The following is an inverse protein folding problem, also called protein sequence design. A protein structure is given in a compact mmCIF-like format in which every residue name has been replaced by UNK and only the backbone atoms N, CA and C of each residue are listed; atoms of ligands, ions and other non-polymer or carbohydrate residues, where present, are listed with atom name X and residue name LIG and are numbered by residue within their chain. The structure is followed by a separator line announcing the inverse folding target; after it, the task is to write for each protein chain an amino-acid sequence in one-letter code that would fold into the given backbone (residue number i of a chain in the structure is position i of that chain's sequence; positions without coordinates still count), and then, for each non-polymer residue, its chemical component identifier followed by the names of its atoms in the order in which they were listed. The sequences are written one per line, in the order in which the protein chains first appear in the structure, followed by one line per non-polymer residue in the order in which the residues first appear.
data_IF_623821383525
#
_entry.id   IF_623821383525
#
_cell.length_a   1.000
_cell.length_b   1.000
_cell.length_c   1.000
_cell.angle_alpha   90.00
_cell.angle_beta   90.00
_cell.angle_gamma   90.00
#
_symmetry.space_group_name_H-M   'P 1'
#
loop_
_entity.id
_entity.type
_entity.pdbx_description
1 polymer ?
#
# COMPACT_ATOMS: atom_id res chain seq x y z
N UNK A 1 23.22 4.20 33.77
CA UNK A 1 23.61 4.37 31.82
C UNK A 1 22.42 5.69 31.64
N UNK A 2 23.34 6.34 31.17
CA UNK A 2 22.76 7.61 30.07
C UNK A 2 22.41 7.35 28.61
N UNK A 3 21.03 6.91 28.62
CA UNK A 3 20.40 6.55 27.43
C UNK A 3 20.66 8.08 26.44
N UNK A 4 21.61 7.72 25.48
CA UNK A 4 21.47 8.87 24.48
C UNK A 4 20.24 9.09 23.51
N UNK A 5 19.61 10.34 24.09
CA UNK A 5 18.58 10.81 23.23
C UNK A 5 18.79 11.38 22.26
N UNK A 6 19.18 9.67 21.06
CA UNK A 6 19.13 10.36 19.62
C UNK A 6 18.13 11.24 19.56
N UNK A 7 18.32 12.49 19.20
CA UNK A 7 17.72 13.80 18.15
C UNK A 7 16.37 12.85 17.37
N UNK A 8 15.14 12.39 17.71
CA UNK A 8 14.62 11.64 16.56
C UNK A 8 14.30 12.71 14.87
N UNK A 9 14.81 11.89 14.17
CA UNK A 9 14.56 12.67 12.85
C UNK A 9 13.46 13.08 12.55
N UNK A 10 13.10 14.17 11.88
CA UNK A 10 12.00 15.62 11.48
C UNK A 10 11.77 15.08 9.94
N UNK A 11 10.63 15.56 9.70
CA UNK A 11 10.39 16.04 8.11
C UNK A 11 11.14 17.35 8.23
N UNK A 12 10.97 18.00 6.93
CA UNK A 12 10.97 19.31 7.03
C UNK A 12 9.56 20.57 7.06
N UNK A 13 8.76 19.67 6.58
CA UNK A 13 7.07 20.72 7.49
C UNK A 13 6.41 19.79 6.64
N UNK A 14 5.26 20.44 6.57
CA UNK A 14 4.01 19.63 5.70
C UNK A 14 4.03 18.86 4.61
N UNK A 15 4.66 19.55 3.44
CA UNK A 15 4.82 19.29 1.90
C UNK A 15 5.99 17.34 2.62
N UNK A 16 6.99 17.32 2.76
CA UNK A 16 7.70 16.42 3.09
C UNK A 16 6.75 15.41 3.57
N UNK A 17 5.86 15.42 4.63
CA UNK A 17 4.95 14.15 5.39
C UNK A 17 4.28 13.78 4.70
N UNK A 18 3.47 15.22 3.77
CA UNK A 18 2.33 14.78 3.30
C UNK A 18 2.80 14.07 1.68
N UNK A 19 3.84 14.43 1.00
CA UNK A 19 4.42 13.70 0.03
C UNK A 19 5.03 12.02 0.43
N UNK A 20 5.71 12.27 1.36
CA UNK A 20 6.13 10.49 1.99
C UNK A 20 4.46 9.77 2.23
N UNK A 21 3.88 10.08 2.98
CA UNK A 21 2.78 9.32 3.61
C UNK A 21 1.61 9.11 2.02
N UNK A 22 1.46 10.35 1.08
CA UNK A 22 0.88 9.92 0.16
C UNK A 22 1.86 8.62 -0.51
N UNK A 23 3.10 9.05 -0.78
CA UNK A 23 3.42 7.84 -1.24
C UNK A 23 3.53 6.68 -0.65
N UNK A 24 3.50 6.49 0.60
CA UNK A 24 3.61 5.37 1.28
C UNK A 24 1.98 4.22 1.01
N UNK A 25 0.95 5.50 1.02
CA UNK A 25 -0.54 4.78 0.27
C UNK A 25 -0.44 4.48 -1.22
N UNK A 26 -0.06 5.45 -1.76
CA UNK A 26 0.05 5.15 -3.28
C UNK A 26 0.76 3.75 -3.85
N UNK A 27 0.39 2.52 -4.06
CA UNK A 27 1.26 1.51 -3.91
C UNK A 27 0.62 0.84 -5.32
N UNK A 28 1.44 -0.02 -5.08
CA UNK A 28 0.56 -1.17 -6.36
C UNK A 28 -0.88 -1.46 -5.87
N UNK A 29 -1.42 -1.32 -4.94
CA UNK A 29 -2.64 -1.51 -4.32
C UNK A 29 -3.52 -0.41 -5.03
N UNK A 30 -3.21 0.26 -5.44
CA UNK A 30 -4.18 1.25 -6.43
C UNK A 30 -3.83 1.00 -7.72
N UNK A 31 -2.80 0.47 -8.45
CA UNK A 31 -2.87 0.45 -9.71
C UNK A 31 -2.84 -1.24 -10.37
N UNK A 32 -3.03 -2.21 -9.58
CA UNK A 32 -3.70 -3.03 -9.99
C UNK A 32 -5.08 -3.86 -8.77
N UNK A 33 -4.66 -3.94 -7.62
CA UNK A 33 -5.84 -4.18 -7.06
C UNK A 33 -7.23 -3.39 -7.17
N UNK A 34 -7.17 -2.20 -7.05
CA UNK A 34 -8.19 -1.21 -7.22
C UNK A 34 -9.12 -1.37 -8.83
N UNK A 35 -7.94 -1.42 -9.55
CA UNK A 35 -8.96 -1.56 -10.66
C UNK A 35 -9.86 -2.63 -11.46
N UNK A 36 -8.76 -4.01 -10.67
CA UNK A 36 -9.65 -5.47 -10.83
C UNK A 36 -11.09 -5.23 -9.71
N UNK A 37 -11.34 -4.52 -8.41
CA UNK A 37 -12.03 -4.68 -7.66
C UNK A 37 -13.07 -3.99 -8.40
N UNK A 38 -12.74 -3.07 -8.78
CA UNK A 38 -13.89 -1.93 -9.20
C UNK A 38 -14.80 -2.29 -10.54
N UNK A 39 -13.63 -3.29 -11.25
CA UNK A 39 -14.44 -3.62 -12.71
C UNK A 39 -15.16 -5.04 -12.33
N UNK A 40 -15.02 -5.82 -11.29
CA UNK A 40 -15.47 -7.36 -10.69
C UNK A 40 -16.65 -6.68 -10.03
N UNK A 41 -16.43 -5.48 -9.30
CA UNK A 41 -17.75 -5.67 -8.01
C UNK A 41 -18.46 -4.07 -8.40
N UNK A 42 -18.71 -3.89 -9.54
CA UNK A 42 -19.49 -2.95 -10.19
C UNK A 42 -19.20 -1.91 -10.58
N UNK A 43 -18.42 -1.30 -10.68
CA UNK A 43 -17.75 -0.14 -11.42
C UNK A 43 -17.99 0.88 -10.91
N UNK A 44 -18.75 2.05 -11.37
CA UNK A 44 -19.20 2.88 -10.35
C UNK A 44 -19.86 3.73 -9.12
N UNK A 45 -20.37 2.12 -8.48
CA UNK A 45 -20.74 2.06 -6.97
C UNK A 45 -19.82 1.18 -6.19
N UNK A 46 -18.62 0.53 -6.97
CA UNK A 46 -17.68 0.39 -6.01
C UNK A 46 -16.81 1.59 -5.49
N UNK A 47 -16.47 2.05 -6.78
CA UNK A 47 -15.85 3.71 -6.71
C UNK A 47 -16.65 4.67 -5.59
N UNK A 48 -17.92 4.53 -5.86
CA UNK A 48 -19.07 5.27 -4.43
C UNK A 48 -18.77 5.34 -3.27
N UNK A 49 -18.45 3.53 -3.50
CA UNK A 49 -18.79 2.88 -1.59
C UNK A 49 -17.13 3.30 -0.85
N UNK A 50 -15.76 3.08 -2.26
CA UNK A 50 -14.84 3.15 -1.61
C UNK A 50 -14.53 5.01 -1.30
N UNK A 51 -14.97 6.06 -2.07
CA UNK A 51 -14.80 7.31 -1.42
C UNK A 51 -15.28 7.40 -0.18
N UNK A 52 -16.75 6.98 0.33
CA UNK A 52 -17.00 6.89 1.49
C UNK A 52 -16.80 6.31 2.82
N UNK A 53 -15.68 4.90 2.44
CA UNK A 53 -14.89 4.65 2.99
C UNK A 53 -14.23 5.49 3.67
N UNK A 54 -12.67 6.34 1.94
CA UNK A 54 -12.33 7.14 2.19
C UNK A 54 -12.33 8.38 3.38
N UNK A 55 -13.24 8.92 2.88
CA UNK A 55 -14.02 9.95 3.68
C UNK A 55 -14.58 9.89 5.37
N UNK A 56 -14.64 8.91 5.87
CA UNK A 56 -14.94 8.08 7.20
C UNK A 56 -14.24 6.99 7.86
N UNK A 57 -14.12 6.01 7.26
CA UNK A 57 -13.24 4.93 7.55
C UNK A 57 -11.06 4.92 7.48
N UNK A 58 -10.66 5.81 6.37
CA UNK A 58 -9.42 6.11 6.04
C UNK A 58 -9.15 7.05 6.75
N UNK A 59 -9.69 8.25 6.70
CA UNK A 59 -9.40 9.69 7.86
C UNK A 59 -9.61 9.14 8.98
N UNK A 60 -10.53 8.63 9.56
CA UNK A 60 -10.23 7.85 10.68
C UNK A 60 -8.95 7.64 11.10
N UNK A 61 -8.66 6.51 10.33
CA UNK A 61 -7.40 5.41 11.07
C UNK A 61 -5.79 6.18 10.74
N UNK A 62 -5.70 7.05 9.88
CA UNK A 62 -4.89 7.71 9.14
C UNK A 62 -4.73 8.79 10.59
N UNK A 63 -5.75 9.73 11.02
CA UNK A 63 -5.72 10.81 12.33
C UNK A 63 -5.28 9.71 13.24
N UNK A 64 -6.14 8.95 13.65
CA UNK A 64 -5.70 7.77 14.40
C UNK A 64 -3.71 7.73 15.14
N UNK A 65 -3.41 6.63 13.85
CA UNK A 65 -2.39 6.58 14.08
C UNK A 65 -1.08 7.62 13.53
N UNK A 66 -1.16 8.41 13.01
CA UNK A 66 -0.52 10.01 13.19
C UNK A 66 -0.47 10.39 14.16
N UNK A 67 -1.71 10.67 14.65
CA UNK A 67 -1.79 11.27 16.18
C UNK A 67 -0.81 10.48 17.14
N UNK A 68 -1.24 9.41 17.65
CA UNK A 68 -0.64 8.73 18.24
C UNK A 68 1.30 8.63 18.14
N UNK A 69 1.73 8.09 16.98
CA UNK A 69 3.12 8.54 16.79
C UNK A 69 3.51 9.89 16.72
N UNK A 70 2.80 11.03 16.39
CA UNK A 70 3.47 12.39 16.99
C UNK A 70 3.16 12.65 18.52
N UNK A 71 2.34 11.85 19.05
CA UNK A 71 1.94 12.26 20.60
C UNK A 71 3.17 12.16 21.60
N UNK A 72 3.81 10.50 20.94
CA UNK A 72 4.78 9.42 21.36
C UNK A 72 6.11 9.86 21.03
N UNK A 73 6.04 10.46 19.90
CA UNK A 73 7.79 10.06 19.07
C UNK A 73 8.37 9.57 18.85
N UNK A 74 8.12 8.14 18.36
CA UNK A 74 8.11 6.99 18.74
C UNK A 74 7.87 5.89 17.77
N UNK A 75 8.38 5.06 17.57
CA UNK A 75 7.73 4.05 16.77
C UNK A 75 7.06 2.99 16.95
N UNK A 76 6.07 1.98 16.23
CA UNK A 76 4.88 1.59 16.57
C UNK A 76 4.79 1.10 18.32
N UNK A 77 5.87 -0.01 18.38
CA UNK A 77 6.49 -0.60 19.45
C UNK A 77 6.49 0.75 20.87
N UNK A 78 6.95 1.25 20.73
CA UNK A 78 7.59 2.36 21.97
C UNK A 78 5.92 3.41 21.86
N UNK A 79 5.23 3.33 21.20
CA UNK A 79 4.33 4.06 20.69
C UNK A 79 3.21 3.87 21.86
N UNK A 80 2.67 2.40 21.71
CA UNK A 80 1.91 1.34 22.60
C UNK A 80 2.22 1.39 24.00
N UNK A 81 3.46 1.07 23.97
CA UNK A 81 3.97 1.04 25.31
C UNK A 81 3.83 2.63 26.16
N UNK A 82 4.08 3.59 25.25
CA UNK A 82 3.93 4.75 26.10
C UNK A 82 2.50 4.96 26.90
N UNK A 83 1.51 4.71 26.45
CA UNK A 83 0.47 4.38 27.26
C UNK A 83 0.24 3.50 28.28
N UNK A 84 0.94 2.54 28.31
CA UNK A 84 0.86 2.11 29.78
C UNK A 84 2.11 0.65 29.67
N UNK A 85 1.79 0.00 30.65
CA UNK A 85 3.17 -1.46 31.07
C UNK A 85 2.13 -2.77 30.83
N UNK A 86 0.98 -2.94 30.11
CA UNK A 86 -0.26 -4.32 29.70
C UNK A 86 0.74 -5.16 28.62
N UNK A 87 0.89 -6.64 28.95
CA UNK A 87 1.22 -7.05 27.75
C UNK A 87 0.63 -6.85 26.55
N UNK A 88 -0.55 -6.46 26.47
CA UNK A 88 -1.46 -6.63 25.42
C UNK A 88 -1.50 -5.18 24.77
N UNK A 89 -0.97 -4.33 25.54
CA UNK A 89 -0.51 -3.45 24.50
C UNK A 89 0.97 -3.33 23.70
N UNK A 90 1.78 -4.28 24.20
CA UNK A 90 3.15 -4.46 23.85
C UNK A 90 3.57 -5.28 22.50
N UNK A 91 1.72 -6.54 22.69
CA UNK A 91 1.66 -7.05 21.52
C UNK A 91 0.87 -6.60 20.38
N UNK A 92 0.10 -5.20 20.05
CA UNK A 92 -0.20 -4.39 19.65
C UNK A 92 0.46 -3.86 18.90
N UNK A 93 1.36 -3.14 19.69
CA UNK A 93 2.77 -2.81 18.93
C UNK A 93 3.59 -3.22 18.40
N UNK A 94 3.76 -4.89 18.38
CA UNK A 94 4.76 -5.59 18.01
C UNK A 94 3.85 -6.13 16.51
N UNK A 95 2.47 -6.13 16.82
CA UNK A 95 1.90 -6.68 15.77
C UNK A 95 1.92 -5.31 14.32
N UNK A 96 2.18 -4.34 14.65
CA UNK A 96 1.94 -3.22 13.39
C UNK A 96 3.54 -3.16 12.74
N UNK A 97 4.64 -3.13 14.09
CA UNK A 97 6.18 -3.26 13.75
C UNK A 97 6.02 -4.70 12.57
N UNK A 98 6.02 -6.03 13.11
CA UNK A 98 5.81 -7.19 12.47
C UNK A 98 5.12 -7.00 11.05
N UNK A 99 4.12 -6.26 10.48
CA UNK A 99 3.34 -6.40 9.62
C UNK A 99 4.36 -6.14 8.58
N UNK A 100 4.61 -4.60 9.05
CA UNK A 100 5.93 -4.12 7.63
C UNK A 100 7.20 -5.02 7.37
N UNK A 101 7.92 -5.36 8.59
CA UNK A 101 8.58 -6.29 8.95
C UNK A 101 8.64 -7.69 7.56
N UNK A 102 7.71 -7.89 7.68
CA UNK A 102 7.02 -9.41 6.47
C UNK A 102 6.64 -8.87 5.11
N UNK A 103 6.22 -7.98 4.95
CA UNK A 103 5.72 -7.03 3.89
C UNK A 103 6.64 -6.78 3.06
N UNK A 104 7.48 -6.22 3.53
CA UNK A 104 8.83 -6.04 2.73
C UNK A 104 9.34 -6.85 1.99
N UNK A 105 9.67 -8.03 2.49
CA UNK A 105 9.92 -9.04 1.49
C UNK A 105 10.02 -9.32 0.18
N UNK A 106 8.56 -9.68 0.45
CA UNK A 106 7.62 -10.35 -0.67
C UNK A 106 7.20 -8.76 -1.58
N UNK A 107 6.60 -8.04 -1.10
CA UNK A 107 6.93 -6.88 -1.36
C UNK A 107 7.39 -6.51 -2.52
N UNK A 108 9.04 -6.57 -2.27
CA UNK A 108 10.34 -6.20 -2.90
C UNK A 108 10.44 -7.25 -4.06
N UNK A 109 9.83 -8.35 -4.05
CA UNK A 109 10.08 -9.51 -5.22
C UNK A 109 9.08 -8.81 -6.29
N UNK A 110 8.11 -8.22 -6.09
CA UNK A 110 6.74 -7.77 -7.04
C UNK A 110 7.71 -6.54 -7.46
N UNK A 111 8.21 -5.88 -7.09
CA UNK A 111 9.21 -4.47 -7.07
C UNK A 111 10.00 -4.97 -8.25
N UNK A 112 10.79 -6.14 -8.03
CA UNK A 112 12.03 -6.75 -8.72
C UNK A 112 10.84 -7.41 -10.38
N UNK A 113 9.73 -7.94 -10.28
CA UNK A 113 9.47 -7.93 -11.53
C UNK A 113 8.81 -6.77 -12.32
N UNK A 114 8.29 -6.00 -11.61
CA UNK A 114 8.48 -4.75 -12.25
C UNK A 114 9.12 -4.50 -12.93
N UNK A 115 11.09 -4.17 -12.44
CA UNK A 115 11.94 -4.03 -12.97
C UNK A 115 12.41 -4.72 -14.70
N UNK A 116 12.17 -6.32 -14.05
CA UNK A 116 11.97 -6.92 -15.60
C UNK A 116 11.32 -6.33 -16.42
N UNK A 117 10.07 -6.66 -16.16
CA UNK A 117 9.18 -5.69 -17.45
C UNK A 117 9.40 -4.48 -17.95
N UNK A 118 9.97 -3.62 -17.30
CA UNK A 118 10.14 -1.91 -17.52
C UNK A 118 11.52 -2.19 -18.43
N UNK A 119 12.74 -2.83 -18.16
CA UNK A 119 13.83 -3.16 -18.64
C UNK A 119 13.74 -3.87 -20.24
N UNK A 120 12.91 -4.72 -20.24
CA UNK A 120 12.16 -5.56 -21.57
C UNK A 120 11.70 -4.62 -22.54
N UNK A 121 10.41 -3.65 -21.93
CA UNK A 121 10.11 -2.24 -22.52
C UNK A 121 11.03 -1.69 -23.23
N UNK A 122 12.23 -1.13 -22.39
CA UNK A 122 13.49 -0.69 -22.64
C UNK A 122 14.20 -0.88 -23.56
N UNK A 123 14.29 -2.28 -23.83
CA UNK A 123 15.16 -3.28 -24.87
C UNK A 123 14.28 -3.56 -25.90
N UNK A 124 12.86 -2.93 -26.22
CA UNK A 124 11.92 -3.23 -27.49
C UNK A 124 11.16 -4.26 -27.33
N UNK A 125 10.92 -5.24 -26.41
CA UNK A 125 10.87 -6.41 -26.30
C UNK A 125 9.38 -6.37 -25.66
N UNK A 126 8.50 -5.52 -25.91
CA UNK A 126 7.15 -5.16 -25.52
C UNK A 126 6.31 -6.41 -26.17
N UNK A 127 6.32 -6.90 -27.03
CA UNK A 127 5.72 -7.85 -27.70
C UNK A 127 5.99 -9.32 -27.37
N UNK A 128 7.13 -9.67 -26.58
CA UNK A 128 7.60 -10.96 -25.99
C UNK A 128 6.78 -10.96 -24.79
N UNK A 129 6.53 -9.53 -23.92
CA UNK A 129 5.88 -9.67 -22.67
C UNK A 129 4.63 -10.07 -22.83
N UNK A 130 3.96 -9.74 -23.77
CA UNK A 130 2.53 -9.82 -24.28
C UNK A 130 2.17 -11.59 -24.43
N UNK A 131 3.28 -12.12 -24.92
CA UNK A 131 3.14 -14.06 -25.05
C UNK A 131 2.72 -14.62 -24.32
N UNK A 132 2.12 -15.82 -23.75
CA UNK A 132 1.24 -16.37 -22.83
C UNK A 132 2.43 -17.28 -22.41
N UNK A 133 2.50 -17.53 -21.10
CA UNK A 133 3.88 -18.35 -20.42
C UNK A 133 4.81 -17.18 -20.13
N UNK A 134 5.00 -15.94 -20.34
CA UNK A 134 6.09 -15.39 -20.48
C UNK A 134 6.51 -15.24 -18.92
N UNK A 135 5.39 -14.53 -18.49
CA UNK A 135 5.14 -14.01 -17.05
C UNK A 135 5.88 -15.65 -15.72
N UNK A 136 5.12 -16.57 -16.28
CA UNK A 136 5.48 -17.70 -15.63
C UNK A 136 6.67 -18.53 -16.21
N UNK A 137 7.21 -18.51 -17.03
CA UNK A 137 8.56 -18.80 -17.51
C UNK A 137 9.20 -17.71 -16.73
N UNK A 138 9.13 -16.36 -16.61
CA UNK A 138 9.85 -15.45 -15.86
C UNK A 138 10.35 -16.11 -13.96
N UNK A 139 8.96 -15.89 -13.66
CA UNK A 139 9.00 -16.24 -12.20
C UNK A 139 9.62 -17.43 -12.01
N UNK A 140 9.38 -18.26 -12.51
CA UNK A 140 9.80 -19.73 -12.46
C UNK A 140 11.77 -19.98 -12.38
N UNK A 141 11.96 -18.82 -13.19
CA UNK A 141 13.53 -18.58 -13.80
C UNK A 141 14.20 -18.07 -12.29
N UNK A 142 14.17 -19.18 -11.23
CA UNK A 142 15.16 -18.40 -9.86
C UNK A 142 16.21 -17.92 -10.47
N UNK A 143 16.97 -17.37 -11.35
CA UNK A 143 18.33 -16.46 -11.20
C UNK A 143 18.07 -15.08 -11.34
N UNK A 144 17.08 -15.33 -12.42
CA UNK A 144 15.96 -13.81 -13.02
C UNK A 144 15.63 -13.41 -12.06
N UNK A 145 14.34 -13.82 -11.83
CA UNK A 145 13.58 -13.68 -10.88
C UNK A 145 14.57 -12.57 -9.28
N UNK A 146 15.35 -13.87 -8.59
CA UNK A 146 16.21 -13.61 -7.77
C UNK A 146 16.91 -12.34 -7.80
N UNK A 147 17.60 -12.22 -8.72
CA UNK A 147 18.54 -10.48 -9.38
C UNK A 147 17.69 -9.32 -9.45
N UNK A 148 16.67 -9.46 -10.42
CA UNK A 148 15.55 -8.53 -10.29
C UNK A 148 15.52 -8.22 -8.63
N UNK A 149 15.18 -9.05 -8.07
CA UNK A 149 14.44 -8.56 -6.77
C UNK A 149 15.88 -8.15 -5.87
N UNK A 150 16.66 -8.45 -5.61
CA UNK A 150 17.81 -7.91 -5.54
C UNK A 150 18.19 -6.55 -5.41
N UNK A 151 17.96 -6.37 -6.80
CA UNK A 151 18.06 -4.57 -7.36
C UNK A 151 17.48 -3.83 -7.16
N UNK A 152 16.16 -4.25 -6.73
CA UNK A 152 14.85 -3.29 -6.14
C UNK A 152 15.25 -3.33 -4.35
N UNK A 153 15.30 -4.21 -3.71
CA UNK A 153 15.93 -4.45 -2.09
C UNK A 153 17.34 -3.34 -2.06
N UNK A 154 18.17 -3.54 -2.85
CA UNK A 154 19.08 -2.43 -2.36
C UNK A 154 19.02 -1.24 -2.79
N UNK A 155 18.58 -1.06 -3.57
CA UNK A 155 17.78 0.35 -4.01
C UNK A 155 16.27 1.10 -2.79
N UNK A 156 15.93 0.08 -2.39
CA UNK A 156 15.36 0.46 -1.20
C UNK A 156 16.31 0.42 -0.37
N UNK A 157 16.94 -0.18 0.49
CA UNK A 157 17.45 -0.12 1.42
C UNK A 157 18.85 0.99 1.16
N UNK A 158 19.27 1.42 -0.14
CA UNK A 158 20.35 2.70 -0.23
C UNK A 158 19.14 4.05 -0.19
N UNK A 159 18.08 4.28 -0.46
CA UNK A 159 17.00 5.47 0.46
C UNK A 159 16.97 5.46 1.97
N UNK A 160 16.79 4.11 2.21
CA UNK A 160 16.51 4.20 3.98
C UNK A 160 18.07 4.64 4.58
N UNK A 161 19.23 4.10 3.84
CA UNK A 161 20.42 4.03 4.53
C UNK A 161 20.39 5.94 4.42
N UNK A 162 20.47 6.84 3.54
CA UNK A 162 20.71 7.75 3.14
C UNK A 162 19.56 8.89 4.31
N UNK A 163 18.82 8.44 4.79
CA UNK A 163 17.74 8.95 6.31
C UNK A 163 16.57 9.26 5.88
N UNK A 164 15.57 10.44 6.87
CA UNK A 164 14.44 10.39 6.51
C UNK A 164 14.18 11.59 5.66
N UNK A 165 15.27 12.72 5.57
CA UNK A 165 15.00 14.09 4.95
C UNK A 165 15.83 13.86 3.62
N UNK A 166 16.87 13.20 4.02
CA UNK A 166 18.12 12.66 2.72
C UNK A 166 17.77 11.83 1.98
N UNK A 167 16.96 10.85 2.33
CA UNK A 167 16.31 9.78 1.70
C UNK A 167 15.00 9.97 1.30
N UNK A 168 14.11 9.54 2.13
CA UNK A 168 12.40 9.53 1.83
C UNK A 168 11.81 10.47 1.64
N UNK A 169 12.25 11.60 2.12
CA UNK A 169 11.84 12.84 1.58
C UNK A 169 11.89 13.03 0.55
N UNK A 170 13.71 13.16 -0.13
CA UNK A 170 13.38 13.62 -1.07
C UNK A 170 13.15 12.62 -2.28
N UNK A 171 13.25 11.52 -2.14
CA UNK A 171 12.56 11.02 -3.19
C UNK A 171 10.92 11.02 -3.59
N UNK A 172 10.46 10.89 -2.36
CA UNK A 172 9.09 11.01 -2.22
C UNK A 172 8.46 12.66 -3.14
N UNK A 173 9.59 13.38 -2.95
CA UNK A 173 9.37 14.86 -3.67
C UNK A 173 9.27 14.45 -4.87
N UNK A 174 10.18 13.90 -5.42
CA UNK A 174 10.40 13.63 -7.25
C UNK A 174 9.87 12.54 -7.68
N UNK A 175 9.21 11.64 -7.28
CA UNK A 175 8.58 10.35 -7.47
C UNK A 175 7.06 10.46 -7.44
N UNK A 176 6.66 11.31 -6.67
CA UNK A 176 5.25 11.28 -6.77
C UNK A 176 4.51 12.36 -7.52
N UNK A 177 5.27 14.11 -7.90
CA UNK A 177 5.00 14.87 -8.50
C UNK A 177 4.51 13.88 -10.59
N UNK A 178 5.98 13.20 -10.65
CA UNK A 178 6.09 12.13 -11.92
C UNK A 178 5.32 11.36 -11.71
N UNK A 179 4.98 10.67 -10.74
CA UNK A 179 3.98 9.44 -10.67
C UNK A 179 1.95 10.23 -11.13
N UNK A 180 2.12 11.27 -10.47
CA UNK A 180 0.77 11.99 -10.87
C UNK A 180 0.76 12.49 -12.48
N UNK A 181 1.79 12.75 -12.45
CA UNK A 181 1.89 13.04 -14.54
C UNK A 181 1.60 12.49 -15.16
N UNK A 182 2.31 11.20 -15.00
CA UNK A 182 2.62 9.67 -16.20
C UNK A 182 1.16 9.22 -15.85
N UNK A 183 0.27 9.24 -14.22
CA UNK A 183 -1.15 8.64 -14.23
C UNK A 183 -2.01 9.60 -15.01
N UNK A 184 -1.82 10.50 -15.16
CA UNK A 184 -2.62 11.53 -16.44
C UNK A 184 -2.41 11.61 -17.36
N UNK A 185 -1.39 11.23 -17.98
CA UNK A 185 -0.57 11.11 -19.28
C UNK A 185 -1.63 9.82 -19.65
N UNK A 186 -1.45 8.55 -18.78
CA UNK A 186 -1.85 6.76 -19.37
C UNK A 186 -3.40 6.87 -19.40
N UNK A 187 -3.86 7.82 -18.69
CA UNK A 187 -5.30 7.74 -18.52
C UNK A 187 -5.62 8.44 -19.56
N UNK A 188 -5.12 9.61 -19.85
CA UNK A 188 -5.62 10.31 -21.10
C UNK A 188 -5.78 9.69 -22.03
N UNK A 189 -4.64 9.16 -22.60
CA UNK A 189 -4.24 8.01 -23.31
C UNK A 189 -5.27 7.12 -23.47
N UNK A 190 -5.51 5.74 -22.66
CA UNK A 190 -6.71 5.41 -22.43
C UNK A 190 -8.01 5.10 -22.52
N UNK A 191 -8.13 6.88 -22.54
CA UNK A 191 -9.76 7.06 -22.56
C UNK A 191 -10.23 7.25 -23.95
N UNK A 192 -8.79 7.91 -24.77
CA UNK A 192 -9.33 8.08 -26.20
C UNK A 192 -9.02 7.03 -27.03
N UNK A 193 -9.44 5.71 -26.65
CA UNK A 193 -9.04 4.07 -27.53
C UNK A 193 -10.63 4.11 -27.74
N UNK A 194 -10.74 3.46 -29.02
CA UNK A 194 -11.84 3.28 -29.91
C UNK A 194 -12.50 2.25 -28.65
N UNK A 195 -13.94 2.40 -28.25
CA UNK A 195 -14.26 1.50 -27.25
C UNK A 195 -14.10 1.93 -25.84
N UNK A 196 -13.67 2.41 -25.69
CA UNK A 196 -12.95 2.85 -24.21
C UNK A 196 -14.53 3.30 -23.53
N UNK A 197 -15.05 4.56 -23.78
CA UNK A 197 -16.05 5.61 -23.64
C UNK A 197 -17.09 4.46 -22.80
N UNK A 198 -17.49 3.14 -23.01
CA UNK A 198 -18.73 2.16 -22.59
C UNK A 198 -17.50 2.07 -20.97
N UNK A 199 -15.82 1.50 -21.20
CA UNK A 199 -15.77 1.67 -19.41
C UNK A 199 -15.27 2.29 -18.67
N UNK A 200 -15.21 4.05 -19.25
CA UNK A 200 -15.10 5.10 -18.65
C UNK A 200 -16.55 4.94 -17.82
N UNK A 201 -17.69 5.05 -18.72
CA UNK A 201 -19.43 5.15 -18.27
C UNK A 201 -19.42 4.17 -17.51
N UNK A 202 -19.02 2.65 -17.47
CA UNK A 202 -18.98 1.80 -16.27
C UNK A 202 -18.30 2.11 -15.06
N UNK A 203 -17.35 2.35 -14.99
CA UNK A 203 -16.11 3.01 -13.96
C UNK A 203 -16.86 4.05 -12.94
N UNK A 204 -17.12 5.50 -14.13
CA UNK A 204 -17.47 6.38 -13.51
C UNK A 204 -18.99 6.91 -13.06
N UNK A 205 -20.25 5.73 -13.37
CA UNK A 205 -21.70 6.06 -13.37
C UNK A 205 -21.90 4.74 -12.26
N UNK A 206 -22.06 5.54 -10.65
CA UNK A 206 -23.20 4.61 -10.55
C UNK A 206 -23.82 3.82 -10.60
N UNK A 207 -24.20 3.08 -10.95
CA UNK A 207 -25.41 1.80 -11.15
C UNK A 207 -25.82 0.82 -10.48
N UNK A 208 -26.35 1.01 -9.55
CA UNK A 208 -27.14 0.46 -7.92
C UNK A 208 -27.48 -1.48 -8.46
N UNK A 209 -28.13 -1.31 -9.74
CA UNK A 209 -28.66 -2.75 -9.81
C UNK A 209 -26.83 -3.46 -9.79
N UNK A 210 -25.81 -2.86 -10.17
CA UNK A 210 -24.62 -3.92 -9.74
C UNK A 210 -24.54 -3.88 -8.54
N UNK A 211 -25.13 -3.52 -7.32
CA UNK A 211 -24.83 -3.22 -6.09
C UNK A 211 -24.58 -4.95 -5.48
N UNK A 212 -23.45 -5.31 -4.44
CA UNK A 212 -23.69 -6.39 -4.13
C UNK A 212 -23.19 -6.08 -2.28
N UNK A 213 -23.27 -6.97 -1.10
CA UNK A 213 -22.82 -6.62 -0.09
C UNK A 213 -21.07 -6.82 -0.23
N UNK A 214 -21.18 -7.71 -1.34
CA UNK A 214 -19.57 -8.06 -1.72
C UNK A 214 -19.17 -6.99 -2.11
N UNK A 215 -19.39 -6.15 -2.43
CA UNK A 215 -19.20 -4.90 -3.34
C UNK A 215 -18.26 -3.61 -1.63
N UNK A 216 -19.24 -3.68 -0.84
CA UNK A 216 -19.07 -2.94 0.27
C UNK A 216 -17.72 -3.89 0.99
N UNK A 217 -17.66 -5.07 1.03
CA UNK A 217 -16.19 -6.00 1.71
C UNK A 217 -15.57 -5.80 1.24
N UNK A 218 -15.13 -5.87 -0.05
CA UNK A 218 -14.27 -5.73 -1.13
C UNK A 218 -13.41 -4.15 -0.86
N UNK A 219 -14.69 -3.14 -0.96
CA UNK A 219 -14.16 -1.73 -0.66
C UNK A 219 -13.82 -1.55 0.62
N UNK A 220 -14.14 -2.06 1.21
CA UNK A 220 -13.34 -1.96 3.09
C UNK A 220 -12.27 -2.54 2.64
N UNK A 221 -11.89 -3.98 2.50
CA UNK A 221 -10.30 -4.52 1.88
C UNK A 221 -9.62 -3.76 0.90
N UNK A 222 -10.26 -3.21 -0.08
CA UNK A 222 -9.03 -2.34 -0.75
C UNK A 222 -8.47 -1.23 0.19
N UNK A 223 -9.71 -0.32 0.55
CA UNK A 223 -9.06 1.02 1.67
C UNK A 223 -8.25 0.31 2.50
N UNK A 224 -8.52 -0.24 3.30
CA UNK A 224 -7.59 -0.72 4.76
C UNK A 224 -6.24 -1.52 3.89
N UNK A 225 -6.47 -1.85 2.23
CA UNK A 225 -4.28 -1.76 2.03
C UNK A 225 -4.29 -0.58 1.24
N UNK A 226 -4.59 -0.26 0.77
CA UNK A 226 -4.61 1.14 -0.01
C UNK A 226 -4.22 2.24 0.96
N UNK A 227 -4.63 2.84 1.72
CA UNK A 227 -4.18 3.92 2.49
C UNK A 227 -3.09 3.27 3.71
N UNK A 228 -2.22 1.77 3.65
CA UNK A 228 -1.32 1.77 4.46
C UNK A 228 -1.84 1.31 6.26
N UNK A 229 -2.70 0.98 6.35
CA UNK A 229 -3.59 1.22 7.50
C UNK A 229 -2.91 -0.06 8.68
N UNK A 230 -2.38 0.36 9.65
CA UNK A 230 -1.97 -0.59 10.29
C UNK A 230 -1.24 -1.13 10.35
N UNK A 231 0.11 -1.00 9.49
CA UNK A 231 1.48 -1.60 8.75
C UNK A 231 2.33 -0.84 9.72
N UNK A 232 2.30 0.08 10.62
CA UNK A 232 2.97 0.79 11.98
C UNK A 232 3.75 2.05 10.54
N UNK A 233 3.07 2.17 9.53
CA UNK A 233 4.33 3.07 8.80
C UNK A 233 3.70 4.78 9.10
N UNK A 234 2.56 4.78 9.20
CA UNK A 234 1.37 6.11 9.62
C UNK A 234 2.26 6.80 11.43
N UNK A 235 2.07 5.14 12.54
CA UNK A 235 2.78 5.78 13.66
C UNK A 235 3.92 6.24 13.44
N UNK A 236 5.02 4.98 12.37
CA UNK A 236 6.32 5.97 12.58
C UNK A 236 6.74 6.84 11.95
N UNK A 237 5.63 7.24 10.43
CA UNK A 237 5.90 8.97 9.60
C UNK A 237 5.07 10.12 11.24
N UNK A 238 4.27 9.59 11.53
CA UNK A 238 3.38 10.43 12.75
C UNK A 238 4.46 11.48 13.64
N UNK A 239 5.41 10.63 13.99
CA UNK A 239 6.82 10.59 14.65
C UNK A 239 7.66 11.57 14.83
N UNK A 240 8.12 11.78 13.12
CA UNK A 240 8.81 12.99 12.14
C UNK A 240 8.15 14.00 12.23
N UNK A 241 6.69 13.65 12.43
CA UNK A 241 5.81 15.19 12.01
C UNK A 241 6.11 16.40 13.07
N UNK A 242 6.33 17.24 12.62
CA UNK A 242 6.32 18.45 14.18
C UNK A 242 4.70 19.02 14.13
N UNK A 243 5.16 19.22 15.44
CA UNK A 243 3.31 19.90 16.31
C UNK A 243 3.12 20.69 15.68
N UNK A 244 3.64 22.10 15.21
CA UNK A 244 2.94 22.62 14.02
C UNK A 244 2.24 22.47 12.78
N UNK A 245 2.71 21.54 12.38
CA UNK A 245 2.02 20.85 10.72
C UNK A 245 0.63 20.12 11.42
N UNK A 246 -0.34 20.64 10.66
CA UNK A 246 -1.78 20.16 11.08
C UNK A 246 -1.97 18.90 10.38
N UNK A 247 -2.80 17.95 11.50
CA UNK A 247 -2.84 16.51 10.99
C UNK A 247 -3.77 16.17 10.28
N UNK A 248 -5.17 16.72 10.76
CA UNK A 248 -6.59 16.64 9.51
C UNK A 248 -6.27 17.32 8.43
N UNK A 249 -5.47 18.64 7.98
CA UNK A 249 -5.09 19.06 6.57
C UNK A 249 -4.39 18.46 6.14
N UNK A 250 -3.24 17.68 6.65
CA UNK A 250 -2.39 16.68 6.08
C UNK A 250 -2.87 15.50 5.51
N UNK A 251 -3.66 14.83 6.29
CA UNK A 251 -4.65 13.32 6.03
C UNK A 251 -5.10 13.89 4.78
N UNK A 252 -6.61 14.58 5.26
CA UNK A 252 -7.20 15.22 3.85
C UNK A 252 -6.62 15.09 2.13
N UNK A 253 -4.92 15.54 2.85
CA UNK A 253 -4.46 15.76 1.29
C UNK A 253 -3.56 14.16 0.97
N UNK A 254 -3.69 13.42 1.74
CA UNK A 254 -3.21 11.73 1.93
C UNK A 254 -4.32 11.44 0.81
N UNK A 255 -5.48 11.49 1.42
CA UNK A 255 -6.90 10.51 1.12
C UNK A 255 -7.22 11.25 -0.12
N UNK A 256 -6.86 12.47 -0.79
CA UNK A 256 -7.01 12.95 -1.84
C UNK A 256 -5.88 12.45 -3.10
N UNK A 257 -4.96 12.40 -2.58
CA UNK A 257 -3.48 12.11 -3.29
C UNK A 257 -3.96 10.42 -3.80
N UNK A 258 -4.50 9.17 -2.90
CA UNK A 258 -4.76 8.17 -3.05
C UNK A 258 -6.02 7.38 -3.69
N UNK A 259 -6.92 8.55 -3.65
CA UNK A 259 -8.39 8.00 -4.16
C UNK A 259 -7.98 8.96 -5.72
N UNK A 260 -7.28 10.07 -5.96
CA UNK A 260 -6.85 10.48 -7.30
C UNK A 260 -6.32 9.60 -8.26
N UNK A 261 -5.29 9.12 -7.47
CA UNK A 261 -4.36 7.57 -8.05
C UNK A 261 -5.19 6.36 -8.15
N UNK A 262 -6.10 6.44 -7.19
CA UNK A 262 -6.91 5.14 -7.76
C UNK A 262 -7.71 5.49 -8.52
N UNK A 263 -8.06 6.29 -8.24
CA UNK A 263 -9.65 6.64 -10.35
C UNK A 263 -8.54 6.68 -11.32
N UNK A 264 -7.67 7.29 -11.40
CA UNK A 264 -6.67 7.17 -12.36
C UNK A 264 -6.04 6.15 -13.09
N UNK A 265 -6.19 5.33 -11.91
CA UNK A 265 -5.77 3.53 -12.13
C UNK A 265 -6.81 3.44 -12.96
N UNK A 266 -8.24 3.27 -12.19
CA UNK A 266 -9.36 2.47 -12.63
C UNK A 266 -9.40 3.34 -14.28
N UNK A 267 -9.03 4.49 -14.37
CA UNK A 267 -9.44 5.12 -15.92
C UNK A 267 -7.81 5.09 -16.96
N UNK A 268 -6.85 4.48 -16.14
CA UNK A 268 -5.94 3.94 -16.93
C UNK A 268 -6.07 2.46 -17.56
N UNK A 269 -6.94 1.63 -17.06
CA UNK A 269 -6.78 0.08 -17.22
C UNK A 269 -7.88 -0.22 -17.56
N UNK A 270 -9.57 0.27 -17.03
CA UNK A 270 -10.70 -0.13 -17.57
C UNK A 270 -10.97 -0.29 -18.40
N UNK A 271 -11.13 1.44 -19.25
CA UNK A 271 -11.06 1.58 -20.42
C UNK A 271 -9.89 0.80 -21.39
N UNK A 272 -9.14 0.89 -21.30
CA UNK A 272 -8.45 -0.05 -22.02
C UNK A 272 -8.35 -1.21 -22.53
N UNK A 273 -9.10 -1.73 -20.90
CA UNK A 273 -9.45 -3.66 -21.35
C UNK A 273 -10.49 -3.22 -21.90
N UNK A 274 -11.88 -2.15 -21.59
CA UNK A 274 -13.02 -2.35 -22.71
C UNK A 274 -12.46 -2.40 -24.18
N UNK A 275 -11.83 -1.17 -24.22
CA UNK A 275 -11.32 -0.86 -25.87
C UNK A 275 -11.11 -2.25 -26.84
N UNK A 276 -10.36 -3.17 -25.74
CA UNK A 276 -9.03 -4.66 -26.56
C UNK A 276 -10.26 -5.77 -26.39
N UNK A 277 -11.08 -5.77 -25.45
CA UNK A 277 -12.40 -6.92 -25.65
C UNK A 277 -13.22 -6.85 -26.08
N UNK A 278 -13.54 -5.74 -26.63
CA UNK A 278 -15.02 -5.30 -26.71
C UNK A 278 -16.34 -5.48 -26.47
N UNK A 279 -16.18 -6.10 -25.49
CA UNK A 279 -17.21 -6.62 -24.32
C UNK A 279 -17.26 -5.92 -22.88
N UNK A 280 -18.13 -5.42 -22.13
CA UNK A 280 -18.68 -4.93 -20.84
C UNK A 280 -18.02 -6.61 -19.56
N UNK A 281 -18.24 -7.73 -20.41
CA UNK A 281 -17.95 -8.99 -19.89
C UNK A 281 -16.14 -9.95 -19.46
N UNK A 282 -15.31 -8.48 -20.12
CA UNK A 282 -13.75 -8.78 -19.85
C UNK A 282 -13.06 -9.33 -18.57
N UNK A 283 -13.18 -10.87 -18.67
CA UNK A 283 -12.61 -11.66 -17.85
C UNK A 283 -10.94 -10.69 -17.10
N UNK A 284 -11.25 -9.78 -16.35
CA UNK A 284 -10.06 -9.36 -15.23
C UNK A 284 -9.43 -10.57 -14.38
N UNK A 285 -7.99 -10.63 -15.13
CA UNK A 285 -7.55 -11.54 -13.99
C UNK A 285 -6.83 -10.96 -12.39
N UNK A 286 -7.34 -11.19 -11.36
CA UNK A 286 -6.82 -11.01 -10.03
C UNK A 286 -5.28 -11.10 -10.05
N UNK A 287 -5.05 -10.11 -9.18
CA UNK A 287 -2.94 -9.92 -8.59
C UNK A 287 -2.25 -9.34 -9.91
N UNK A 288 -1.24 -10.12 -9.68
CA UNK A 288 0.11 -9.72 -10.31
C UNK A 288 -0.29 -10.22 -11.60
N UNK A 289 -1.49 -11.14 -11.85
CA UNK A 289 -1.72 -11.59 -13.30
C UNK A 289 -2.40 -10.31 -14.19
N UNK A 290 -2.68 -9.55 -13.74
CA UNK A 290 -3.65 -8.03 -14.05
C UNK A 290 -2.32 -7.73 -15.17
N UNK A 291 -1.29 -7.23 -14.18
CA UNK A 291 -0.74 -6.26 -14.49
C UNK A 291 0.74 -6.71 -15.31
N UNK A 292 1.12 -8.37 -15.16
CA UNK A 292 2.25 -8.71 -16.05
C UNK A 292 1.55 -10.26 -17.06
N UNK A 293 0.24 -10.00 -16.97
CA UNK A 293 -0.21 -10.84 -18.34
C UNK A 293 -1.34 -9.82 -19.22
N UNK A 294 -2.44 -9.72 -18.54
CA UNK A 294 -3.63 -8.84 -19.02
C UNK A 294 -2.79 -7.49 -19.70
N UNK A 295 -2.21 -6.55 -19.04
CA UNK A 295 -1.91 -5.37 -19.25
C UNK A 295 -0.89 -5.28 -20.63
N UNK A 296 0.65 -5.95 -20.25
CA UNK A 296 1.25 -6.04 -21.77
C UNK A 296 0.33 -6.68 -22.70
N UNK A 297 -0.52 -7.45 -22.75
CA UNK A 297 -1.10 -7.90 -23.86
C UNK A 297 -2.06 -6.50 -24.53
N UNK A 298 -2.68 -5.92 -23.58
CA UNK A 298 -3.57 -4.56 -24.27
C UNK A 298 -2.95 -3.49 -24.56
N UNK A 299 -1.43 -3.60 -24.29
CA UNK A 299 -0.46 -2.29 -24.77
C UNK A 299 0.20 -2.72 -26.27
N UNK A 300 0.12 -3.93 -26.28
CA UNK A 300 0.73 -4.91 -28.08
C UNK A 300 -0.40 -4.80 -28.51
N UNK A 301 -1.62 -4.72 -28.32
CA UNK A 301 -2.52 -4.34 -29.22
C UNK A 301 -2.68 -2.43 -29.88
N UNK A 302 -1.78 -2.01 -28.78
CA UNK A 302 -2.27 -0.53 -29.37
C UNK A 302 -0.82 0.37 -30.01
N UNK A 303 -1.34 1.27 -30.69
CA UNK A 303 -0.25 1.91 -32.06
C UNK A 303 1.09 2.34 -31.28
N UNK A 304 1.13 2.95 -29.74
CA UNK A 304 1.82 3.66 -29.11
C UNK A 304 2.31 1.90 -27.78
N UNK A 305 1.57 1.04 -27.64
CA UNK A 305 1.82 0.42 -26.95
C UNK A 305 3.55 0.14 -26.06
N UNK A 306 4.67 0.55 -26.45
CA UNK A 306 5.91 0.08 -26.38
C UNK A 306 5.94 1.75 -25.56
N UNK A 307 5.34 2.50 -26.01
CA UNK A 307 6.08 3.99 -24.99
C UNK A 307 5.14 3.80 -23.74
N UNK A 308 3.83 3.63 -23.97
CA UNK A 308 2.96 3.43 -22.95
C UNK A 308 3.20 2.54 -22.27
N UNK A 309 4.08 1.18 -22.53
CA UNK A 309 4.49 0.19 -21.52
C UNK A 309 5.40 1.24 -20.94
N UNK A 310 6.47 1.52 -21.12
CA UNK A 310 7.52 2.16 -20.37
C UNK A 310 7.25 3.13 -19.39
N UNK A 311 6.09 4.18 -19.68
CA UNK A 311 5.64 5.08 -18.65
C UNK A 311 4.59 4.25 -17.83
N UNK A 312 3.93 2.93 -17.91
CA UNK A 312 3.21 2.52 -16.95
C UNK A 312 3.87 1.92 -16.03
N UNK A 313 5.58 1.21 -16.64
CA UNK A 313 5.75 0.55 -15.60
C UNK A 313 7.69 1.31 -14.98
N UNK A 314 7.47 2.75 -15.62
CA UNK A 314 8.12 4.15 -14.93
C UNK A 314 7.07 4.16 -13.30
N UNK A 315 6.16 4.60 -14.12
CA UNK A 315 4.90 4.67 -12.34
C UNK A 315 4.88 3.64 -11.31
N UNK A 316 4.50 2.30 -11.99
CA UNK A 316 4.44 1.24 -11.33
C UNK A 316 5.67 1.12 -10.38
N UNK A 317 6.90 1.16 -11.20
CA UNK A 317 8.42 1.00 -10.39
C UNK A 317 8.39 2.49 -8.79
N UNK A 318 7.66 3.76 -9.51
CA UNK A 318 7.87 4.66 -8.40
C UNK A 318 6.74 4.67 -7.11
N UNK A 319 5.43 3.82 -7.64
CA UNK A 319 4.54 3.74 -6.73
C UNK A 319 4.99 2.58 -6.08
N UNK A 320 5.60 0.92 -6.65
CA UNK A 320 6.44 0.52 -5.70
C UNK A 320 7.04 0.69 -5.10
N UNK A 321 8.46 1.22 -4.95
CA UNK A 321 9.43 2.09 -4.22
C UNK A 321 9.18 3.34 -3.04
N UNK A 322 8.01 3.85 -3.73
CA UNK A 322 7.68 4.57 -2.31
C UNK A 322 7.24 4.29 -1.65
N UNK A 323 6.18 3.03 -1.09
CA UNK A 323 5.90 1.99 -0.42
C UNK A 323 6.71 1.24 0.13
N UNK A 324 7.72 0.25 -0.95
CA UNK A 324 8.45 0.09 -0.16
C UNK A 324 9.54 0.79 0.69
N UNK A 325 9.80 1.83 0.61
CA UNK A 325 10.51 2.86 1.31
C UNK A 325 10.05 3.24 2.96
N UNK A 326 9.03 3.45 2.66
CA UNK A 326 7.74 3.39 3.71
C UNK A 326 7.59 1.88 4.54
N UNK A 327 7.38 0.96 4.01
CA UNK A 327 7.64 -0.13 4.97
C UNK A 327 8.82 -0.12 5.61
N UNK A 328 9.76 -0.27 4.78
CA UNK A 328 11.21 -0.61 5.40
C UNK A 328 11.59 0.64 6.11
N UNK A 329 10.81 1.88 6.77
CA UNK A 329 11.01 2.67 7.52
C UNK A 329 11.07 2.34 8.61
N UNK A 330 9.11 1.98 8.38
CA UNK A 330 8.08 1.54 9.76
C UNK A 330 9.28 0.57 10.64
N UNK A 331 10.24 -0.87 9.93
CA UNK A 331 10.64 -1.67 10.59
C UNK A 331 12.18 -1.04 10.98
N UNK A 332 13.03 -0.68 9.91
CA UNK A 332 14.62 0.21 11.27
C UNK A 332 13.77 1.07 11.81
N UNK A 333 13.13 2.08 12.02
CA UNK A 333 12.96 2.57 13.09
C UNK A 333 12.57 1.90 14.47
N UNK A 334 11.54 0.77 13.88
CA UNK A 334 11.19 -0.34 15.31
C UNK A 334 12.21 -0.75 15.50
N UNK A 335 13.49 -1.42 15.10
CA UNK A 335 14.91 -1.59 15.40
C UNK A 335 15.71 -0.65 16.13
N UNK A 336 15.91 0.45 15.66
CA UNK A 336 15.97 1.89 16.90
C UNK A 336 15.68 1.79 17.66
N UNK A 337 14.30 1.66 18.10
CA UNK A 337 13.95 2.80 18.93
C UNK A 337 13.53 0.96 20.30
N UNK A 338 13.62 0.09 19.48
CA UNK A 338 13.92 -1.48 20.41
C UNK A 338 14.81 -1.58 20.84
N UNK A 339 16.04 -1.84 19.76
CA UNK A 339 17.63 -2.71 19.99
C UNK A 339 18.15 -1.12 20.80
N UNK A 340 18.18 -0.43 20.51
CA UNK A 340 18.47 0.96 20.85
C UNK A 340 20.27 1.13 19.71
N UNK A 341 19.61 0.51 18.38
CA UNK A 341 20.60 0.26 17.32
C UNK A 341 21.03 1.78 17.09
N UNK A 342 22.18 2.06 15.98
CA UNK A 342 22.06 3.45 15.20
C UNK A 342 20.97 2.71 13.89
N UNK A 343 20.74 3.89 13.45
CA UNK A 343 20.10 3.15 11.40
C UNK A 343 21.28 2.65 10.66
N UNK A 344 22.11 2.68 10.53
CA UNK A 344 23.28 1.91 9.82
C UNK A 344 22.71 0.24 10.38
N UNK A 345 23.06 0.16 10.83
CA UNK A 345 22.69 -1.22 11.70
C UNK A 345 21.49 -1.89 11.76
N UNK A 346 20.79 -0.82 11.78
CA UNK A 346 18.99 -1.37 11.90
C UNK A 346 18.74 -1.31 10.34
N UNK A 347 19.25 -0.77 9.56
CA UNK A 347 18.84 -1.15 8.24
C UNK A 347 19.74 -2.32 7.83
N UNK A 348 20.77 -2.35 7.89
CA UNK A 348 21.42 -3.63 7.78
C UNK A 348 20.69 -5.27 8.12
N UNK A 349 20.02 -5.00 9.35
CA UNK A 349 19.40 -6.21 9.72
C UNK A 349 18.12 -6.46 8.74
N UNK A 350 17.72 -5.14 8.88
CA UNK A 350 16.67 -5.25 8.27
C UNK A 350 16.37 -6.13 6.46
N UNK A 351 17.68 -5.62 5.71
CA UNK A 351 18.52 -6.13 5.06
C UNK A 351 18.47 -7.66 4.35
N UNK A 352 18.85 -7.68 5.74
CA UNK A 352 19.51 -9.22 6.25
C UNK A 352 17.98 -10.02 5.88
N UNK A 353 16.80 -9.80 7.19
CA UNK A 353 15.30 -10.00 6.92
C UNK A 353 14.97 -10.19 5.39
N UNK A 354 15.23 -8.62 4.76
CA UNK A 354 14.44 -8.93 3.18
C UNK A 354 14.67 -9.64 2.39
N UNK A 355 16.39 -9.76 2.30
CA UNK A 355 17.09 -10.63 1.47
C UNK A 355 16.59 -12.44 1.85
N UNK A 356 16.57 -12.50 3.17
CA UNK A 356 16.48 -13.53 3.41
C UNK A 356 14.89 -14.14 3.44
N UNK A 357 14.11 -13.70 3.34
CA UNK A 357 12.34 -14.02 3.58
C UNK A 357 11.96 -13.64 1.62
N UNK A 358 12.68 -12.39 1.46
CA UNK A 358 12.31 -12.40 0.06
C UNK A 358 12.98 -13.48 -1.17
N UNK A 359 14.32 -13.77 -0.52
CA UNK A 359 14.17 -15.06 -1.25
C UNK A 359 13.33 -16.35 -1.69
N UNK A 360 13.10 -16.77 -0.37
CA UNK A 360 12.03 -17.45 -0.17
C UNK A 360 11.07 -17.25 -0.91
N UNK A 361 10.23 -16.08 -0.83
CA UNK A 361 8.96 -15.50 -1.87
C UNK A 361 9.25 -15.57 -3.22
N UNK A 362 10.42 -15.19 -3.71
CA UNK A 362 11.30 -15.30 -5.13
C UNK A 362 11.40 -16.20 -5.46
N UNK A 363 12.15 -17.21 -4.91
CA UNK A 363 12.35 -18.80 -5.25
C UNK A 363 11.60 -19.69 -4.80
N UNK A 364 10.07 -19.52 -4.55
CA UNK A 364 8.98 -20.25 -4.06
C UNK A 364 8.46 -20.52 -5.55
N UNK A 365 8.40 -19.66 -6.41
CA UNK A 365 7.35 -19.83 -8.18
C UNK A 365 8.92 -20.65 -8.86
N UNK A 366 9.78 -20.84 -8.80
CA UNK A 366 11.16 -21.59 -9.15
C UNK A 366 11.67 -23.08 -8.53
N UNK A 367 12.53 -23.03 -7.98
CA UNK A 367 13.13 -23.76 -7.26
C UNK A 367 12.70 -24.48 -6.15
N UNK A 368 12.03 -23.59 -5.52
CA UNK A 368 11.07 -23.90 -4.16
C UNK A 368 9.76 -24.52 -4.58
N UNK A 369 9.19 -24.53 -5.86
CA UNK A 369 8.12 -24.09 -6.41
C UNK A 369 7.07 -25.65 -5.44
N UNK A 370 8.29 -26.80 -5.04
CA UNK A 370 7.42 -27.78 -4.28
C UNK A 370 6.86 -28.13 -2.72
N UNK A 371 7.30 -26.49 -2.25
CA UNK A 371 7.63 -26.24 -0.71
C UNK A 371 6.37 -25.07 -0.30
N UNK A 372 5.08 -25.76 0.32
CA UNK A 372 4.23 -24.60 0.12
C UNK A 372 4.05 -24.97 2.07
N UNK A 373 3.09 -23.52 1.99
CA UNK A 373 2.74 -23.51 3.84
C UNK A 373 1.35 -23.20 3.63
N UNK A 374 0.83 -24.47 4.47
CA UNK A 374 -0.77 -23.84 4.33
C UNK A 374 -1.35 -24.51 2.72
N UNK A 375 -0.82 -24.72 1.86
CA UNK A 375 -0.97 -25.02 0.04
C UNK A 375 -0.76 -23.60 -0.58
N UNK A 376 -0.34 -22.95 0.10
CA UNK A 376 0.37 -21.37 -0.36
C UNK A 376 1.26 -21.69 -0.66
N UNK A 377 2.24 -20.81 -1.86
CA UNK A 377 3.35 -20.37 -2.20
C UNK A 377 4.07 -19.61 -1.01
N UNK A 378 5.04 -19.32 -0.58
CA UNK A 378 5.89 -18.61 0.37
C UNK A 378 5.42 -16.67 0.39
N UNK A 379 4.98 -16.36 -0.99
CA UNK A 379 4.57 -15.27 -1.16
C UNK A 379 3.27 -14.82 -1.14
N UNK A 380 2.45 -16.06 -1.50
CA UNK A 380 0.67 -15.79 -1.17
C UNK A 380 0.55 -16.11 0.18
N UNK A 381 1.42 -17.00 0.42
CA UNK A 381 1.66 -17.18 2.41
C UNK A 381 1.50 -15.96 3.11
N UNK A 382 3.19 -15.16 2.60
CA UNK A 382 3.16 -13.82 3.67
C UNK A 382 2.20 -13.31 3.30
N UNK A 383 1.65 -12.91 2.08
CA UNK A 383 0.40 -11.70 1.74
C UNK A 383 -0.58 -12.12 2.79
N UNK A 384 -1.20 -13.32 2.79
CA UNK A 384 -2.35 -14.21 3.36
C UNK A 384 -2.02 -13.44 5.01
N UNK A 385 -1.11 -13.87 5.51
CA UNK A 385 -0.91 -13.77 6.90
C UNK A 385 -1.24 -12.11 7.22
N UNK A 386 -0.18 -11.60 7.10
CA UNK A 386 0.24 -9.97 6.81
C UNK A 386 -1.32 -9.71 6.27
N UNK A 387 -1.60 -9.47 5.17
CA UNK A 387 -2.54 -8.69 4.76
C UNK A 387 -4.07 -9.20 5.45
N UNK A 388 -4.43 -10.32 5.42
CA UNK A 388 -5.67 -11.10 5.97
C UNK A 388 -6.28 -11.35 6.88
N UNK A 389 -4.77 -11.72 7.87
CA UNK A 389 -4.92 -11.98 9.10
C UNK A 389 -4.53 -11.10 9.88
N UNK A 390 -2.75 -10.42 10.24
CA UNK A 390 -2.81 -9.50 11.15
C UNK A 390 -2.70 -8.25 10.93
N UNK A 391 -3.20 -7.66 9.57
CA UNK A 391 -3.64 -6.15 9.40
C UNK A 391 -5.17 -5.96 10.14
N UNK A 392 -6.17 -6.29 10.13
CA UNK A 392 -7.25 -6.31 10.59
C UNK A 392 -7.52 -6.50 11.85
N UNK A 393 -6.21 -7.36 12.79
CA UNK A 393 -6.22 -7.49 14.33
C UNK A 393 -5.45 -6.09 14.48
N UNK A 394 -4.55 -5.80 14.22
CA UNK A 394 -3.75 -4.61 14.18
C UNK A 394 -4.60 -3.68 14.18
N UNK A 395 -5.46 -3.11 13.61
CA UNK A 395 -6.47 -2.17 13.23
C UNK A 395 -7.49 -1.94 14.35
N UNK A 396 -7.72 -3.44 15.01
CA UNK A 396 -8.34 -3.88 16.00
C UNK A 396 -7.94 -2.88 17.39
N UNK A 397 -6.41 -3.44 17.52
CA UNK A 397 -5.77 -3.15 18.18
C UNK A 397 -5.26 -1.55 18.72
N UNK A 398 -5.24 -1.40 17.75
CA UNK A 398 -5.05 1.04 17.39
C UNK A 398 -6.76 1.34 17.91
N UNK A 399 -7.76 0.56 16.99
CA UNK A 399 -8.84 1.38 18.08
C UNK A 399 -9.46 1.14 19.95
N UNK A 400 -8.83 0.20 19.76
CA UNK A 400 -9.07 0.03 21.21
C UNK A 400 -8.07 0.70 22.27
N UNK A 401 -6.59 0.69 21.73
CA UNK A 401 -5.55 1.96 22.35
C UNK A 401 -5.85 3.40 22.03
N UNK A 402 -6.60 3.82 21.13
CA UNK A 402 -7.78 5.01 21.34
C UNK A 402 -8.72 5.29 22.15
N UNK A 403 -9.81 4.41 21.91
CA UNK A 403 -10.97 4.48 22.30
C UNK A 403 -10.98 4.30 23.92
N UNK A 404 -10.03 3.42 24.22
CA UNK A 404 -10.25 2.59 25.65
C UNK A 404 -8.74 2.88 26.71
N UNK A 405 -7.61 3.65 25.75
CA UNK A 405 -6.57 4.13 26.74
C UNK A 405 -6.27 5.21 26.61
N UNK A 406 -6.13 5.67 25.60
CA UNK A 406 -5.49 7.13 24.98
C UNK A 406 -6.52 8.04 25.48
N UNK A 407 -7.68 7.43 24.79
CA UNK A 407 -9.12 8.37 24.72
C UNK A 407 -9.06 9.65 23.82
N UNK A 408 -10.55 9.72 23.38
CA UNK A 408 -10.91 10.23 22.15
C UNK A 408 -9.86 11.82 22.46
N UNK A 409 -10.12 12.40 23.66
CA UNK A 409 -9.64 13.81 24.19
C UNK A 409 -7.90 13.98 24.16
N UNK A 410 -7.29 12.70 24.24
CA UNK A 410 -6.18 13.09 24.18
C UNK A 410 -5.91 13.18 22.38
N UNK A 411 -6.40 12.64 21.88
CA UNK A 411 -6.49 12.32 20.31
C UNK A 411 -6.64 14.03 19.54
N UNK A 412 -7.71 14.51 20.44
CA UNK A 412 -8.36 15.76 20.13
C UNK A 412 -6.97 16.89 20.45
N UNK A 413 -6.65 17.00 21.65
CA UNK A 413 -5.29 18.12 22.16
C UNK A 413 -4.07 17.76 21.18
N UNK A 414 -4.00 16.32 20.84
CA UNK A 414 -3.29 16.27 19.51
C UNK A 414 -3.12 16.94 18.58
N UNK A 415 -4.42 17.13 17.64
CA UNK A 415 -5.21 17.51 16.48
C UNK A 415 -4.64 18.83 16.47
N UNK A 416 -5.58 19.15 17.46
CA UNK A 416 -5.25 20.68 18.04
C UNK A 416 -3.78 21.83 18.09
N UNK A 417 -2.86 20.89 18.49
CA UNK A 417 -1.47 21.79 18.21
C UNK A 417 -0.81 22.21 17.23
N UNK A 418 -1.94 21.66 15.74
CA UNK A 418 -1.50 22.67 14.42
C UNK A 418 -2.93 22.78 13.68
N UNK A 419 -4.02 22.58 14.81
CA UNK A 419 -4.99 23.75 14.16
C UNK A 419 -5.75 23.95 15.02
N UNK A 420 -7.07 25.13 14.75
CA UNK A 420 -8.13 25.96 15.86
C UNK A 420 -9.05 24.61 16.44
N UNK A 421 -9.18 23.86 15.80
CA UNK A 421 -10.33 22.42 16.23
C UNK A 421 -10.31 21.71 15.48
N UNK A 422 -10.82 20.32 16.09
CA UNK A 422 -10.76 18.79 15.29
C UNK A 422 -12.24 19.21 14.53
N UNK A 423 -11.86 19.41 13.16
CA UNK A 423 -13.40 19.78 12.16
C UNK A 423 -14.24 18.24 12.42
N UNK A 424 -13.49 17.35 12.05
CA UNK A 424 -14.67 15.97 11.92
C UNK A 424 -14.29 15.21 13.15
N UNK A 425 -14.00 15.64 14.42
CA UNK A 425 -14.25 14.77 15.69
C UNK A 425 -15.71 14.03 15.85
N UNK A 426 -16.82 14.20 15.36
CA UNK A 426 -17.66 13.52 15.55
C UNK A 426 -17.89 12.33 14.95
N UNK A 427 -17.22 11.69 13.45
CA UNK A 427 -17.10 11.07 12.23
C UNK A 427 -16.15 10.72 13.34
N UNK A 428 -14.93 11.11 13.79
CA UNK A 428 -13.66 10.21 14.27
C UNK A 428 -14.26 9.26 15.52
N UNK A 429 -14.59 9.85 16.44
CA UNK A 429 -15.34 9.43 17.30
C UNK A 429 -15.84 8.22 17.39
N UNK A 430 -17.07 8.24 16.18
CA UNK A 430 -18.32 7.31 16.04
C UNK A 430 -17.37 5.86 15.37
N UNK A 431 -16.80 6.53 14.30
CA UNK A 431 -16.14 5.15 13.74
C UNK A 431 -15.02 4.41 14.53
N UNK A 432 -13.84 5.17 15.55
CA UNK A 432 -12.75 4.47 15.99
C UNK A 432 -13.29 3.76 17.18
N UNK A 433 -14.99 4.03 17.80
CA UNK A 433 -15.49 3.46 18.95
C UNK A 433 -16.12 2.31 18.43
N UNK A 434 -16.88 2.24 17.16
CA UNK A 434 -17.65 1.43 16.91
C UNK A 434 -17.38 0.66 15.33
N UNK A 435 -17.44 1.34 13.77
CA UNK A 435 -17.54 1.29 13.11
C UNK A 435 -16.12 0.27 12.11
N UNK A 436 -14.75 1.21 13.36
CA UNK A 436 -13.34 0.65 12.58
C UNK A 436 -13.01 -0.55 12.99
N UNK A 437 -13.43 -0.78 14.13
CA UNK A 437 -12.92 -1.94 15.14
C UNK A 437 -14.19 -3.23 14.12
N UNK A 438 -15.45 -2.59 14.08
CA UNK A 438 -16.65 -3.62 12.95
C UNK A 438 -15.89 -4.12 11.91
N UNK A 439 -15.62 -3.10 11.16
CA UNK A 439 -15.06 -3.06 9.43
C UNK A 439 -13.43 -4.28 9.79
N UNK A 440 -12.93 -3.44 10.46
CA UNK A 440 -11.74 -5.04 10.42
C UNK A 440 -11.93 -5.90 10.86
N UNK A 441 -13.06 -6.65 11.34
CA UNK A 441 -13.44 -7.89 12.12
C UNK A 441 -14.63 -8.21 10.95
N UNK A 442 -15.10 -7.70 9.95
CA UNK A 442 -15.59 -8.12 8.75
C UNK A 442 -14.42 -8.37 7.93
N UNK A 443 -13.79 -7.84 7.61
CA UNK A 443 -12.41 -7.64 7.00
C UNK A 443 -11.74 -9.00 7.05
N UNK A 444 -11.80 -9.42 8.40
CA UNK A 444 -10.93 -10.69 9.71
C UNK A 444 -11.71 -12.07 8.76
N UNK A 445 -12.51 -11.81 8.92
CA UNK A 445 -13.58 -13.36 8.83
C UNK A 445 -13.87 -13.55 7.41
N UNK A 446 -14.02 -12.45 6.45
CA UNK A 446 -13.95 -12.61 4.62
C UNK A 446 -12.70 -12.57 4.20
N UNK A 447 -11.94 -12.33 4.61
CA UNK A 447 -10.48 -12.78 4.03
C UNK A 447 -10.36 -14.04 4.40
N UNK A 448 -10.15 -14.44 5.60
CA UNK A 448 -10.15 -16.05 5.57
C UNK A 448 -10.72 -16.95 5.15
N UNK A 449 -12.26 -16.70 5.25
CA UNK A 449 -13.28 -17.55 4.87
C UNK A 449 -13.10 -17.73 3.43
N UNK A 450 -12.39 -16.39 2.56
CA UNK A 450 -11.84 -16.54 0.85
C UNK A 450 -10.79 -17.34 1.42
N UNK A 451 -9.78 -17.59 1.97
CA UNK A 451 -8.85 -18.06 1.92
C UNK A 451 -8.93 -19.76 1.93
N UNK A 452 -10.10 -19.98 2.32
CA UNK A 452 -10.22 -21.19 2.65
C UNK A 452 -11.54 -21.85 1.87
N UNK A 453 -11.44 -20.67 0.92
CA UNK A 453 -12.86 -21.49 -0.35
C UNK A 453 -14.19 -21.43 0.22
N UNK A 454 -14.41 -21.01 1.47
CA UNK A 454 -16.04 -20.86 2.07
C UNK A 454 -16.61 -19.60 1.25
N UNK A 455 -15.75 -18.92 0.95
CA UNK A 455 -16.57 -17.78 0.38
C UNK A 455 -15.80 -17.18 -0.65
N UNK A 456 -16.45 -16.77 -2.67
CA UNK A 456 -15.31 -16.37 -3.26
C UNK A 456 -15.04 -14.82 -3.57
N UNK A 457 -14.18 -13.81 -3.18
CA UNK A 457 -14.27 -12.53 -3.44
C UNK A 457 -13.23 -12.58 -4.38
#
# INVERSE_FOLDING_TARGET
MQKHSHSRSTFSGKIGFVLSAAGASVGLGNIWRFPYLAAKYGGGIFLLIYILLALTFGYTMIVAETAIGRMTGKSPVGAFQSFGKSRWLSAGGWLNAVISILIVPYYSVIGGWVIKYLVEYLLGNGHALAADGYFGAFISNGLSAELCFIVFALATLFVIYAGVRNGIERVSRLMMPVLVVLSVLIAGYSVTRPGALAGVKYFLVPNFENFSWMTVVTAMGQMFYSLSIAMGILITFGSYMKKDVSIEGSTETVEIFDTAIAVMAGLMIIPAIFAFSGSESATLQAGPSLMFITIPKVFDSMGLGTAVGILFFVLVLFAAMTSSIALTESAVSTFQDELGWSRKKSTVLMGAVMITLGSLSSLGYGPLANVTLLGMQFLDFFDFLTNSVMMPIAAISICLLVSRVAGIAAIEQEVCHGEERFRRKRVFALMIRYLCPLFAAIILISSVANAFGLISM
#
